data_IF_133171246936
#
_entry.id   IF_133171246936
#
_cell.length_a   1.000
_cell.length_b   1.000
_cell.length_c   1.000
_cell.angle_alpha   90.00
_cell.angle_beta   90.00
_cell.angle_gamma   90.00
#
_symmetry.space_group_name_H-M   'P 1'
#
loop_
_entity.id
_entity.type
_entity.pdbx_description
1 polymer ?
#
# COMPACT_ATOMS: atom_id res chain seq x y z
N UNK A 1 4.77 -25.76 7.24
CA UNK A 1 4.52 -24.25 7.59
C UNK A 1 3.97 -23.41 6.28
N UNK A 2 2.71 -22.99 6.65
CA UNK A 2 1.99 -22.08 5.55
C UNK A 2 2.41 -21.19 5.51
N UNK A 3 2.69 -20.36 4.32
CA UNK A 3 2.86 -18.82 4.24
C UNK A 3 1.76 -18.49 3.45
N UNK A 4 0.26 -17.83 3.09
CA UNK A 4 -0.45 -17.22 2.38
C UNK A 4 -0.87 -15.88 2.34
N UNK A 5 -0.90 -15.20 1.16
CA UNK A 5 -1.50 -13.98 0.72
C UNK A 5 -2.93 -14.33 1.01
N UNK A 6 -3.75 -13.77 2.20
CA UNK A 6 -5.29 -13.96 1.99
C UNK A 6 -6.08 -12.52 1.16
N UNK A 7 -5.06 -11.73 1.09
CA UNK A 7 -5.66 -10.29 0.46
C UNK A 7 -5.32 -9.90 -1.02
N UNK A 8 -5.49 -10.09 -1.92
CA UNK A 8 -5.14 -10.02 -3.25
C UNK A 8 -6.20 -10.13 -4.33
N UNK A 9 -5.88 -9.17 -5.40
CA UNK A 9 -6.85 -9.06 -6.28
C UNK A 9 -6.22 -9.33 -7.46
N UNK A 10 -6.96 -10.44 -8.48
CA UNK A 10 -6.82 -10.64 -10.18
C UNK A 10 -7.49 -9.44 -11.00
N UNK A 11 -7.57 -9.98 -12.07
CA UNK A 11 -8.79 -9.24 -13.15
C UNK A 11 -10.03 -9.34 -13.43
N UNK A 12 -10.34 -10.55 -12.87
CA UNK A 12 -11.61 -10.80 -12.42
C UNK A 12 -12.40 -9.64 -11.30
N UNK A 13 -11.81 -8.89 -10.57
CA UNK A 13 -12.23 -7.82 -9.64
C UNK A 13 -12.77 -6.76 -10.61
N UNK A 14 -13.26 -6.70 -11.94
CA UNK A 14 -12.99 -5.82 -13.60
C UNK A 14 -14.68 -5.05 -13.14
N UNK A 15 -15.51 -4.75 -11.86
CA UNK A 15 -16.59 -3.80 -11.98
C UNK A 15 -16.09 -2.55 -11.01
N UNK A 16 -15.91 -1.67 -12.17
CA UNK A 16 -15.17 -0.12 -11.44
C UNK A 16 -15.78 -0.02 -10.52
N UNK A 17 -15.28 -0.03 -9.27
CA UNK A 17 -16.10 0.66 -7.89
C UNK A 17 -15.95 2.09 -7.41
N UNK A 18 -15.41 2.94 -8.19
CA UNK A 18 -15.19 4.31 -8.10
C UNK A 18 -15.19 5.18 -9.29
N UNK A 19 -15.86 6.84 -8.97
CA UNK A 19 -16.21 7.82 -9.79
C UNK A 19 -15.50 8.03 -11.22
N UNK A 20 -14.13 7.86 -10.49
CA UNK A 20 -13.24 8.11 -11.71
C UNK A 20 -13.00 7.06 -12.39
N UNK A 21 -12.55 6.03 -11.53
CA UNK A 21 -12.40 4.33 -12.78
C UNK A 21 -13.99 4.00 -13.27
N UNK A 22 -14.89 4.48 -13.17
CA UNK A 22 -16.29 4.48 -13.79
C UNK A 22 -16.25 5.44 -15.09
N UNK A 23 -15.91 6.41 -14.79
CA UNK A 23 -15.78 7.48 -16.08
C UNK A 23 -14.40 7.39 -16.79
N UNK A 24 -13.20 6.88 -16.13
CA UNK A 24 -12.21 6.22 -17.26
C UNK A 24 -12.42 4.79 -17.73
N UNK A 25 -13.59 3.74 -17.02
CA UNK A 25 -13.73 2.28 -17.44
C UNK A 25 -12.36 1.74 -17.50
N UNK A 26 -11.37 2.00 -16.10
CA UNK A 26 -10.31 1.69 -15.71
C UNK A 26 -10.80 0.53 -14.63
N UNK A 27 -10.19 -0.66 -14.97
CA UNK A 27 -10.52 -2.12 -14.03
C UNK A 27 -10.06 -1.47 -12.68
N UNK A 28 -10.37 -2.57 -11.57
CA UNK A 28 -9.33 -2.27 -10.10
C UNK A 28 -8.28 -3.35 -10.45
N UNK A 29 -7.88 -4.42 -11.21
CA UNK A 29 -7.07 -5.31 -11.41
C UNK A 29 -6.62 -5.43 -13.23
N UNK A 30 -5.65 -5.70 -13.65
CA UNK A 30 -5.16 -6.10 -14.83
C UNK A 30 -4.42 -7.42 -14.48
N UNK A 31 -3.94 -7.68 -13.28
CA UNK A 31 -3.01 -8.78 -13.46
C UNK A 31 -3.82 -10.46 -13.35
N UNK A 32 -3.27 -10.92 -14.53
CA UNK A 32 -3.91 -12.57 -14.81
C UNK A 32 -3.71 -13.67 -13.68
N UNK A 33 -4.62 -14.50 -12.91
CA UNK A 33 -4.39 -15.27 -11.83
C UNK A 33 -3.45 -15.85 -11.68
N UNK A 34 -2.91 -17.08 -13.40
CA UNK A 34 -1.50 -17.30 -13.50
C UNK A 34 -0.26 -16.70 -13.33
N UNK A 35 -0.44 -15.44 -13.39
CA UNK A 35 0.57 -14.40 -13.10
C UNK A 35 1.00 -14.65 -11.68
N UNK A 36 -0.47 -13.98 -11.04
CA UNK A 36 -0.79 -14.27 -9.20
C UNK A 36 0.00 -15.30 -8.82
N UNK A 37 -0.38 -16.80 -9.73
CA UNK A 37 -0.06 -17.86 -8.94
C UNK A 37 1.92 -18.20 -8.97
N UNK A 38 2.42 -17.71 -9.98
CA UNK A 38 3.31 -17.73 -10.41
C UNK A 38 4.30 -17.23 -9.12
N UNK A 39 3.77 -16.08 -9.26
CA UNK A 39 4.45 -14.56 -8.50
C UNK A 39 4.59 -15.23 -7.37
N UNK A 40 3.63 -15.65 -6.21
CA UNK A 40 3.52 -15.97 -4.84
C UNK A 40 4.15 -17.07 -4.73
N UNK A 41 4.32 -17.95 -5.92
CA UNK A 41 4.92 -19.56 -5.68
C UNK A 41 6.53 -19.05 -5.89
N UNK A 42 6.77 -18.35 -6.77
CA UNK A 42 8.68 -17.68 -6.39
C UNK A 42 8.42 -16.99 -5.40
N UNK A 43 7.62 -16.17 -4.95
CA UNK A 43 8.22 -15.75 -3.80
C UNK A 43 8.02 -16.75 -2.31
N UNK A 44 7.48 -17.89 -2.10
CA UNK A 44 7.97 -18.83 -1.08
C UNK A 44 6.09 -19.02 -0.41
N UNK A 45 5.24 -18.34 -1.08
CA UNK A 45 4.17 -18.96 -0.74
C UNK A 45 3.83 -20.45 -0.43
N UNK A 46 2.78 -21.10 -0.02
CA UNK A 46 2.59 -22.54 -0.33
C UNK A 46 1.19 -22.54 -0.02
N UNK A 47 0.36 -22.29 -0.01
CA UNK A 47 -0.97 -22.24 -0.48
C UNK A 47 -1.31 -20.96 -1.02
N UNK A 48 -2.65 -20.99 -2.01
CA UNK A 48 -2.66 -19.40 -2.96
C UNK A 48 -3.94 -19.30 -2.91
N UNK A 49 -4.70 -18.07 -3.14
CA UNK A 49 -6.12 -17.68 -3.06
C UNK A 49 -5.76 -16.53 -3.79
N UNK A 50 -7.34 -16.01 -4.17
CA UNK A 50 -7.48 -14.61 -4.76
C UNK A 50 -9.02 -14.21 -4.44
N UNK A 51 -8.68 -12.89 -3.35
CA UNK A 51 -10.10 -12.61 -3.01
C UNK A 51 -11.06 -11.32 -3.34
N UNK A 52 -10.95 -11.51 -5.14
CA UNK A 52 -11.34 -11.15 -5.66
C UNK A 52 -12.61 -10.16 -5.48
N UNK A 53 -13.31 -9.09 -5.61
CA UNK A 53 -14.38 -8.16 -5.09
C UNK A 53 -15.66 -9.09 -5.59
N UNK A 54 -16.11 -9.87 -4.90
CA UNK A 54 -17.74 -10.43 -4.95
C UNK A 54 -18.00 -11.23 -6.32
N UNK A 55 -16.73 -12.18 -6.27
CA UNK A 55 -16.50 -12.96 -7.60
C UNK A 55 -15.56 -13.72 -7.25
N UNK A 56 -16.05 -14.88 -7.23
CA UNK A 56 -14.80 -16.24 -7.67
C UNK A 56 -13.81 -16.58 -8.63
N UNK A 57 -14.46 -16.01 -10.20
CA UNK A 57 -13.97 -16.30 -11.13
C UNK A 57 -12.47 -16.36 -11.41
N UNK A 58 -11.65 -15.57 -10.50
CA UNK A 58 -10.71 -15.35 -11.07
C UNK A 58 -9.46 -16.87 -10.08
N UNK A 59 -10.23 -17.32 -8.66
CA UNK A 59 -10.01 -18.79 -8.53
C UNK A 59 -10.51 -19.62 -9.33
N UNK A 60 -11.00 -19.73 -9.87
CA UNK A 60 -11.95 -20.54 -10.61
C UNK A 60 -10.89 -21.01 -11.74
N UNK A 61 -10.00 -20.39 -12.17
CA UNK A 61 -8.98 -19.94 -13.40
C UNK A 61 -8.17 -21.10 -12.86
N UNK A 62 -7.12 -20.72 -11.89
CA UNK A 62 -6.46 -21.31 -11.12
C UNK A 62 -6.63 -22.44 -10.50
N UNK A 63 -8.28 -22.78 -10.28
CA UNK A 63 -8.33 -24.15 -9.36
C UNK A 63 -7.99 -25.30 -9.28
N UNK A 64 -7.22 -25.85 -10.11
CA UNK A 64 -6.56 -26.76 -10.32
C UNK A 64 -5.15 -26.94 -10.17
N UNK A 65 -4.70 -26.01 -9.78
CA UNK A 65 -2.92 -25.90 -9.52
C UNK A 65 -2.94 -26.60 -7.93
N UNK A 66 -1.83 -26.94 -7.66
CA UNK A 66 -1.66 -27.35 -6.37
C UNK A 66 -2.04 -26.18 -5.31
N UNK A 67 -2.42 -26.41 -4.35
CA UNK A 67 -2.21 -25.74 -3.16
C UNK A 67 -3.08 -24.77 -3.05
N UNK A 68 -4.29 -24.46 -4.19
CA UNK A 68 -5.23 -22.98 -4.53
C UNK A 68 -6.24 -23.83 -3.63
N UNK A 69 -7.27 -22.52 -2.67
CA UNK A 69 -8.29 -22.69 -2.39
C UNK A 69 -9.04 -21.65 -2.83
N UNK A 70 -10.44 -21.47 -2.96
CA UNK A 70 -11.35 -20.45 -3.42
C UNK A 70 -11.78 -19.43 -2.22
N UNK A 71 -11.72 -18.27 -2.22
CA UNK A 71 -11.86 -17.27 -1.21
C UNK A 71 -12.64 -16.41 -2.74
N UNK A 72 -13.27 -15.13 -1.78
CA UNK A 72 -13.93 -14.17 -2.16
C UNK A 72 -13.78 -12.21 -0.98
N UNK A 73 -13.54 -11.62 -1.73
CA UNK A 73 -13.64 -10.12 -0.62
C UNK A 73 -14.86 -9.74 -1.06
N UNK A 74 -15.67 -10.22 -0.15
CA UNK A 74 -17.07 -9.61 0.06
C UNK A 74 -17.53 -8.19 0.38
N UNK A 75 -18.08 -7.32 -0.67
CA UNK A 75 -18.18 -6.17 -0.49
C UNK A 75 -19.99 -6.12 0.63
N UNK A 76 -20.08 -5.87 1.31
CA UNK A 76 -20.95 -5.73 2.55
C UNK A 76 -21.14 -4.43 3.22
N UNK A 77 -22.43 -4.47 3.90
CA UNK A 77 -22.77 -2.71 4.45
C UNK A 77 -24.04 -3.28 6.04
N UNK A 78 -23.70 -1.85 6.59
CA UNK A 78 -24.51 -1.78 7.79
C UNK A 78 -25.68 -1.32 7.24
N UNK A 79 -26.66 -2.18 7.57
CA UNK A 79 -28.05 -2.16 7.06
C UNK A 79 -28.60 -0.62 7.49
N UNK A 80 -28.28 0.28 8.70
CA UNK A 80 -28.70 1.13 9.22
C UNK A 80 -28.19 2.37 8.49
N UNK A 81 -27.23 2.16 7.48
CA UNK A 81 -26.61 4.03 7.24
C UNK A 81 -25.96 3.57 5.71
N UNK A 82 -25.61 2.21 5.48
CA UNK A 82 -25.14 1.48 4.62
C UNK A 82 -23.61 1.53 4.41
N UNK A 83 -23.15 1.97 5.37
CA UNK A 83 -21.78 1.97 5.56
C UNK A 83 -20.78 0.90 5.19
N UNK A 84 -19.79 0.90 4.11
CA UNK A 84 -19.29 -0.39 3.54
C UNK A 84 -18.34 -0.66 4.14
N UNK A 85 -18.50 -2.02 4.24
CA UNK A 85 -17.40 -2.68 4.59
C UNK A 85 -17.73 -3.73 3.62
N UNK A 86 -16.01 -4.37 3.85
CA UNK A 86 -15.35 -5.74 3.36
C UNK A 86 -14.52 -6.71 4.33
N UNK A 87 -15.21 -8.12 3.91
CA UNK A 87 -15.02 -9.62 4.86
C UNK A 87 -14.58 -10.46 3.71
N UNK A 88 -13.29 -10.95 4.18
CA UNK A 88 -12.54 -11.56 3.42
C UNK A 88 -13.27 -13.03 3.73
N UNK A 89 -13.86 -14.30 2.58
CA UNK A 89 -14.22 -15.63 2.93
C UNK A 89 -13.27 -16.59 2.50
N UNK A 90 -12.75 -17.43 3.26
CA UNK A 90 -11.63 -18.26 2.46
C UNK A 90 -12.26 -19.89 2.27
N UNK A 91 -11.71 -20.47 1.50
CA UNK A 91 -12.04 -22.11 1.45
C UNK A 91 -13.56 -22.27 1.15
N UNK A 92 -14.22 -21.50 0.31
CA UNK A 92 -15.46 -21.41 -0.28
C UNK A 92 -15.68 -22.04 -1.57
N UNK A 93 -16.90 -22.61 -2.07
CA UNK A 93 -17.50 -23.06 -2.94
C UNK A 93 -18.78 -22.24 -4.40
N UNK A 94 -18.46 -23.05 -5.34
CA UNK A 94 -19.41 -21.78 -5.87
C UNK A 94 -21.30 -21.61 -5.18
N UNK A 95 -21.31 -22.37 -4.66
CA UNK A 95 -23.19 -22.44 -3.77
C UNK A 95 -22.35 -21.60 -2.84
N UNK A 96 -21.78 -21.60 -1.91
CA UNK A 96 -21.59 -20.77 -1.14
C UNK A 96 -21.85 -19.09 -1.90
N UNK A 97 -20.41 -19.08 -2.76
CA UNK A 97 -20.75 -17.79 -3.60
C UNK A 97 -22.10 -17.67 -3.81
N UNK A 98 -22.61 -18.03 -4.87
CA UNK A 98 -23.73 -17.88 -4.99
C UNK A 98 -25.13 -17.56 -3.77
N UNK A 99 -24.78 -18.01 -2.77
CA UNK A 99 -26.05 -17.49 -1.47
C UNK A 99 -25.67 -16.76 -0.89
N UNK A 100 -24.07 -16.60 -0.78
CA UNK A 100 -23.34 -14.84 -0.29
C UNK A 100 -23.92 -13.39 -1.14
N UNK A 101 -24.17 -13.97 -2.23
CA UNK A 101 -24.23 -12.55 -3.60
C UNK A 101 -25.66 -12.32 -3.32
N UNK A 102 -26.55 -12.98 -2.73
CA UNK A 102 -28.12 -12.97 -2.34
C UNK A 102 -28.02 -12.11 -0.60
N UNK A 103 -27.30 -12.31 0.32
CA UNK A 103 -27.32 -12.00 1.36
C UNK A 103 -26.34 -10.79 2.27
N UNK A 104 -25.21 -10.68 0.95
CA UNK A 104 -24.14 -10.14 1.74
C UNK A 104 -24.66 -8.10 1.51
N UNK A 105 -25.96 -7.88 1.06
CA UNK A 105 -26.40 -6.78 1.63
C UNK A 105 -25.95 -6.08 2.89
N UNK A 106 -26.96 -6.94 4.11
CA UNK A 106 -26.57 -6.90 5.41
C UNK A 106 -25.34 -7.51 6.27
N UNK A 107 -24.31 -6.74 6.51
CA UNK A 107 -23.68 -7.48 7.62
C UNK A 107 -23.64 -8.57 8.93
N UNK A 108 -24.80 -8.40 9.00
CA UNK A 108 -25.70 -9.45 10.51
C UNK A 108 -26.17 -10.55 9.60
N UNK A 109 -26.77 -10.61 8.79
CA UNK A 109 -27.04 -12.03 8.16
C UNK A 109 -25.96 -12.48 7.23
N UNK A 110 -25.16 -11.75 7.05
CA UNK A 110 -23.58 -12.55 6.29
C UNK A 110 -23.07 -13.38 7.10
N UNK A 111 -22.83 -12.41 8.37
CA UNK A 111 -21.71 -13.04 9.07
C UNK A 111 -22.60 -14.06 10.02
N UNK A 112 -24.18 -14.19 9.86
CA UNK A 112 -24.91 -15.78 10.24
C UNK A 112 -24.93 -17.08 10.19
N UNK A 113 -24.79 -16.52 8.71
CA UNK A 113 -24.95 -17.38 7.37
C UNK A 113 -23.17 -17.83 7.09
N UNK A 114 -21.89 -17.06 7.50
CA UNK A 114 -20.91 -17.68 7.09
C UNK A 114 -20.29 -18.44 8.36
N UNK A 115 -21.04 -18.43 10.08
CA UNK A 115 -20.60 -18.89 10.76
C UNK A 115 -21.69 -20.13 10.84
N UNK A 116 -23.20 -19.94 10.16
CA UNK A 116 -23.53 -21.49 10.06
C UNK A 116 -23.47 -22.87 9.26
N UNK A 117 -22.91 -21.97 8.17
CA UNK A 117 -22.17 -22.86 7.23
C UNK A 117 -20.15 -23.15 7.55
N UNK A 118 -20.21 -22.54 8.55
CA UNK A 118 -18.19 -22.99 9.29
C UNK A 118 -17.64 -22.07 7.93
N UNK A 119 -17.69 -21.24 7.34
CA UNK A 119 -17.10 -20.61 6.32
C UNK A 119 -15.77 -19.47 7.24
N UNK A 120 -14.66 -19.22 6.99
CA UNK A 120 -14.02 -19.25 7.90
C UNK A 120 -13.96 -17.50 7.12
N UNK A 121 -13.98 -16.70 8.02
CA UNK A 121 -13.92 -15.01 7.68
C UNK A 121 -12.87 -13.90 8.36
N UNK A 122 -12.91 -12.91 8.12
CA UNK A 122 -11.99 -12.38 8.09
C UNK A 122 -12.74 -10.78 8.18
N UNK A 123 -12.25 -9.46 8.70
CA UNK A 123 -12.58 -8.23 8.24
C UNK A 123 -11.60 -7.62 7.90
N UNK A 124 -11.52 -7.25 6.52
CA UNK A 124 -11.13 -6.56 5.95
C UNK A 124 -10.26 -5.33 6.30
N UNK A 125 -9.08 -4.76 6.24
CA UNK A 125 -8.54 -3.46 6.54
C UNK A 125 -10.02 -2.70 7.36
N UNK A 126 -9.74 -3.32 8.42
CA UNK A 126 -11.06 -2.81 9.57
C UNK A 126 -11.46 -1.17 9.75
N UNK A 127 -10.31 -0.30 9.61
CA UNK A 127 -10.31 1.02 9.84
C UNK A 127 -10.25 2.06 8.39
N UNK A 128 -10.51 1.68 7.22
CA UNK A 128 -10.68 1.86 5.76
C UNK A 128 -12.01 2.73 5.76
N UNK A 129 -12.20 3.73 5.84
CA UNK A 129 -13.41 4.14 5.32
C UNK A 129 -13.53 4.10 3.42
N UNK A 130 -14.20 3.78 3.35
CA UNK A 130 -14.22 3.54 2.11
C UNK A 130 -15.29 4.80 1.29
N UNK A 131 -16.28 5.09 2.09
CA UNK A 131 -17.57 5.82 1.51
C UNK A 131 -17.85 7.03 2.88
N UNK A 132 -17.19 7.38 3.24
CA UNK A 132 -17.06 8.38 4.42
C UNK A 132 -17.86 8.26 5.84
N UNK A 133 -18.42 6.89 5.79
CA UNK A 133 -19.73 6.40 6.76
C UNK A 133 -18.81 5.83 8.06
N UNK A 134 -17.34 5.57 8.18
CA UNK A 134 -16.78 4.70 8.91
C UNK A 134 -16.81 5.55 10.29
N UNK A 135 -17.82 5.60 11.77
CA UNK A 135 -16.90 5.85 12.45
C UNK A 135 -17.24 4.75 14.11
N UNK A 136 -17.21 5.13 15.02
CA UNK A 136 -16.94 4.36 16.36
C UNK A 136 -17.84 3.31 16.96
N UNK A 137 -19.25 3.77 16.31
CA UNK A 137 -20.18 2.56 16.08
C UNK A 137 -20.26 0.87 15.54
N UNK A 138 -19.64 1.57 14.29
CA UNK A 138 -19.07 0.88 13.63
C UNK A 138 -18.22 0.33 14.25
N UNK A 139 -16.89 0.46 14.74
CA UNK A 139 -15.42 -0.25 14.90
C UNK A 139 -16.46 -1.07 16.19
N UNK A 140 -17.46 -0.36 17.29
CA UNK A 140 -17.53 -1.06 18.46
C UNK A 140 -18.60 -2.77 17.93
N UNK A 141 -19.44 -2.34 16.98
CA UNK A 141 -19.63 -3.23 16.25
C UNK A 141 -18.95 -4.65 15.71
N UNK A 142 -17.87 -4.30 15.09
CA UNK A 142 -16.97 -4.80 14.60
C UNK A 142 -16.31 -6.04 15.84
N UNK A 143 -16.28 -5.26 16.84
CA UNK A 143 -15.68 -6.18 18.22
C UNK A 143 -16.77 -7.14 18.64
N UNK A 144 -17.68 -6.97 17.92
CA UNK A 144 -18.94 -8.22 18.58
C UNK A 144 -19.69 -9.09 17.27
N UNK A 145 -19.10 -8.61 16.07
CA UNK A 145 -19.18 -9.13 14.97
C UNK A 145 -17.88 -10.53 14.69
N UNK A 146 -16.40 -10.18 14.38
CA UNK A 146 -15.33 -10.82 13.91
C UNK A 146 -14.78 -11.01 15.52
N UNK A 147 -14.01 -12.28 14.98
CA UNK A 147 -13.11 -12.96 15.57
C UNK A 147 -11.50 -12.72 15.28
N UNK A 148 -11.53 -12.54 13.73
CA UNK A 148 -10.12 -12.52 12.85
C UNK A 148 -10.70 -11.03 12.19
N UNK A 149 -9.54 -10.21 12.45
CA UNK A 149 -9.18 -9.12 11.62
C UNK A 149 -8.00 -8.59 10.49
N UNK A 150 -8.22 -8.36 9.52
CA UNK A 150 -6.75 -7.91 8.97
C UNK A 150 -6.13 -6.93 9.25
N UNK A 151 -4.90 -7.36 9.90
CA UNK A 151 -4.46 -6.49 10.48
C UNK A 151 -3.30 -5.45 9.73
N UNK A 152 -2.39 -6.45 9.16
CA UNK A 152 -1.23 -6.40 8.00
C UNK A 152 -2.37 -6.07 6.46
N UNK A 153 -2.47 -5.20 6.20
CA UNK A 153 -2.64 -4.87 4.53
C UNK A 153 -1.51 -3.58 3.88
N UNK A 154 -1.34 -4.32 2.73
CA UNK A 154 -0.10 -3.86 1.90
C UNK A 154 -0.16 -2.84 1.37
N UNK A 155 -1.87 -2.39 1.51
CA UNK A 155 -2.08 -0.72 0.77
C UNK A 155 -2.45 0.37 1.81
N UNK A 156 -2.77 -0.52 3.47
CA UNK A 156 -2.64 0.48 4.36
C UNK A 156 -1.48 0.68 5.41
N UNK A 157 -1.52 2.19 5.84
CA UNK A 157 -0.35 2.26 6.36
C UNK A 157 0.13 1.29 7.59
N UNK A 158 1.34 1.31 8.10
CA UNK A 158 2.01 0.99 9.58
C UNK A 158 1.20 1.56 10.68
N UNK A 159 0.62 2.53 10.77
CA UNK A 159 0.37 3.55 11.98
C UNK A 159 -1.25 2.94 11.74
N UNK A 160 -2.41 3.16 10.85
CA UNK A 160 -3.36 2.27 10.42
C UNK A 160 -2.89 0.94 11.48
N UNK A 161 -2.34 0.37 10.83
CA UNK A 161 -1.69 -1.21 11.33
C UNK A 161 -2.11 -1.47 12.84
N UNK A 162 -1.08 -0.79 13.75
CA UNK A 162 -0.75 -1.08 14.93
C UNK A 162 -2.27 -0.25 15.81
N UNK A 163 -3.08 0.57 14.67
CA UNK A 163 -4.14 1.60 15.67
C UNK A 163 -5.58 -0.01 15.81
N UNK A 164 -5.16 -0.54 14.41
CA UNK A 164 -6.42 -1.94 14.54
C UNK A 164 -5.93 -2.48 15.12
N UNK A 165 -4.63 -3.43 15.43
CA UNK A 165 -4.29 -3.90 16.58
C UNK A 165 -4.52 -3.63 18.04
N UNK A 166 -4.16 -2.40 18.28
CA UNK A 166 -4.55 -1.97 19.98
C UNK A 166 -6.23 -1.97 20.06
N UNK A 167 -7.18 -1.22 19.16
CA UNK A 167 -8.56 -1.32 19.56
C UNK A 167 -9.12 -2.69 19.53
N UNK A 168 -8.50 -3.45 18.62
CA UNK A 168 -8.93 -5.04 18.79
C UNK A 168 -8.34 -5.94 20.64
N UNK A 169 -7.58 -5.24 21.00
CA UNK A 169 -6.68 -5.72 21.89
C UNK A 169 -7.66 -4.59 23.72
N UNK A 170 -7.97 -3.65 23.18
CA UNK A 170 -8.36 -3.03 24.45
C UNK A 170 -9.73 -3.02 25.38
N UNK A 171 -10.22 -3.90 24.95
CA UNK A 171 -11.51 -4.60 25.52
C UNK A 171 -11.87 -6.02 26.17
N UNK A 172 -12.02 -5.03 27.51
CA UNK A 172 -12.37 -6.58 28.40
C UNK A 172 -13.55 -7.60 28.65
N UNK A 173 -13.77 -8.26 28.97
CA UNK A 173 -15.12 -9.03 28.78
C UNK A 173 -16.37 -8.36 29.48
N UNK A 174 -15.76 -7.15 30.41
CA UNK A 174 -17.04 -6.44 30.95
C UNK A 174 -17.52 -5.28 29.53
N UNK A 175 -16.37 -4.55 28.82
CA UNK A 175 -16.54 -3.75 27.70
C UNK A 175 -17.18 -4.45 27.05
N UNK A 176 -17.12 -5.66 26.48
CA UNK A 176 -18.08 -6.75 25.55
C UNK A 176 -19.42 -6.87 25.77
N UNK A 177 -19.28 -6.88 27.27
CA UNK A 177 -20.96 -7.33 27.71
C UNK A 177 -21.78 -6.20 27.73
N UNK A 178 -21.33 -4.77 28.01
CA UNK A 178 -21.67 -3.37 27.70
C UNK A 178 -22.07 -3.26 26.47
N UNK A 179 -21.13 -3.66 25.35
CA UNK A 179 -21.52 -3.44 23.64
C UNK A 179 -22.67 -3.99 23.83
N UNK A 180 -22.73 -5.29 23.79
CA UNK A 180 -23.46 -6.30 23.66
C UNK A 180 -24.88 -5.64 23.78
N UNK A 181 -24.96 -5.37 25.72
CA UNK A 181 -26.47 -4.96 25.76
C UNK A 181 -26.80 -3.34 24.68
N UNK A 182 -25.44 -2.63 24.66
CA UNK A 182 -25.82 -1.61 23.50
C UNK A 182 -26.68 -1.93 22.28
N UNK A 183 -25.94 -2.95 21.75
CA UNK A 183 -26.01 -3.22 20.09
C UNK A 183 -26.97 -4.07 20.04
N UNK A 184 -27.15 -5.40 21.05
CA UNK A 184 -28.45 -6.59 21.12
C UNK A 184 -28.05 -8.02 20.74
N UNK A 185 -26.46 -7.66 20.22
CA UNK A 185 -26.22 -8.91 19.71
C UNK A 185 -24.45 -9.36 19.95
N UNK A 186 -24.23 -10.43 20.07
CA UNK A 186 -23.28 -10.74 20.35
C UNK A 186 -22.53 -11.87 19.08
N UNK A 187 -21.92 -12.49 18.48
CA UNK A 187 -21.93 -13.03 16.71
C UNK A 187 -20.38 -13.50 16.70
N UNK A 188 -19.52 -12.97 18.30
CA UNK A 188 -18.02 -13.91 18.23
C UNK A 188 -17.81 -15.03 18.67
N UNK A 189 -17.19 -15.98 18.43
CA UNK A 189 -17.30 -16.96 18.85
C UNK A 189 -15.66 -17.37 20.11
N UNK A 190 -14.87 -16.30 20.17
CA UNK A 190 -13.37 -16.20 20.90
C UNK A 190 -13.79 -14.85 21.73
N UNK A 191 -13.66 -14.45 23.11
CA UNK A 191 -13.18 -13.70 23.76
C UNK A 191 -12.10 -12.60 23.18
N UNK A 192 -10.92 -13.48 22.24
CA UNK A 192 -10.20 -12.42 21.63
C UNK A 192 -9.75 -12.19 20.47
N UNK A 193 -9.48 -11.43 19.46
CA UNK A 193 -9.60 -10.80 18.18
C UNK A 193 -8.14 -11.73 17.75
N UNK A 194 -7.93 -12.12 16.63
CA UNK A 194 -6.53 -12.60 16.11
C UNK A 194 -6.45 -11.70 14.91
N UNK A 195 -5.52 -12.11 14.23
CA UNK A 195 -4.83 -11.40 13.00
C UNK A 195 -4.49 -12.34 11.76
N UNK A 196 -4.52 -11.58 10.88
CA UNK A 196 -4.24 -12.17 9.35
C UNK A 196 -3.54 -11.55 9.10
N UNK A 197 -2.80 -11.17 7.60
CA UNK A 197 -2.07 -10.33 6.69
C UNK A 197 -2.35 -10.65 5.16
N UNK A 198 -2.43 -9.68 4.28
CA UNK A 198 -2.24 -9.84 2.84
C UNK A 198 -1.84 -8.70 2.31
N UNK A 199 -1.40 -8.85 1.20
CA UNK A 199 -1.00 -7.79 0.57
C UNK A 199 -1.97 -6.51 -0.08
N UNK A 200 -3.32 -6.87 -0.59
CA UNK A 200 -4.37 -6.04 -1.01
C UNK A 200 -3.70 -5.41 -2.19
N UNK A 201 -2.40 -6.37 -3.01
CA UNK A 201 -2.50 -5.89 -4.27
C UNK A 201 -3.02 -5.95 -5.26
N UNK A 202 -3.44 -4.94 -5.90
CA UNK A 202 -4.41 -4.48 -7.03
C UNK A 202 -3.51 -4.69 -8.76
N UNK A 203 -2.15 -4.30 -8.51
CA UNK A 203 -0.84 -4.24 -9.39
C UNK A 203 -0.07 -4.90 -9.88
N UNK A 204 -0.05 -5.87 -9.52
CA UNK A 204 0.90 -7.34 -9.62
C UNK A 204 2.05 -6.71 -8.75
N UNK A 205 2.55 -5.97 -8.24
CA UNK A 205 3.91 -5.72 -7.83
C UNK A 205 4.28 -6.03 -6.57
N UNK A 206 3.39 -6.02 -5.69
CA UNK A 206 3.36 -6.39 -4.42
C UNK A 206 2.56 -7.95 -3.62
N UNK A 207 2.52 -8.42 -4.77
CA UNK A 207 1.84 -10.15 -4.29
C UNK A 207 2.75 -10.30 -3.12
N UNK A 208 2.27 -10.96 -1.99
CA UNK A 208 3.14 -11.84 -0.84
C UNK A 208 3.86 -11.04 -0.17
N UNK A 209 4.27 -9.78 -0.35
CA UNK A 209 4.63 -9.04 0.22
C UNK A 209 4.09 -8.56 1.48
N UNK A 210 2.49 -8.80 1.59
CA UNK A 210 1.84 -8.72 3.26
C UNK A 210 1.67 -10.39 2.95
N UNK A 211 1.76 -10.94 4.32
CA UNK A 211 0.75 -12.23 4.02
C UNK A 211 0.51 -12.71 5.51
N UNK A 212 0.15 -14.22 5.54
CA UNK A 212 -0.13 -14.94 6.73
C UNK A 212 0.96 -16.27 6.91
N UNK A 213 0.78 -16.49 8.16
CA UNK A 213 1.89 -17.57 8.37
C UNK A 213 0.94 -18.52 9.81
N UNK A 214 0.95 -19.55 9.28
CA UNK A 214 0.61 -20.04 10.01
C UNK A 214 1.00 -22.10 10.38
N UNK A 215 0.96 -23.08 11.27
CA UNK A 215 1.39 -24.13 11.32
C UNK A 215 0.49 -25.03 10.41
N UNK A 216 1.11 -26.35 9.79
CA UNK A 216 0.53 -27.45 8.92
C UNK A 216 1.07 -27.06 7.79
N UNK A 217 0.21 -27.75 6.52
CA UNK A 217 0.39 -27.34 5.11
C UNK A 217 -0.76 -28.00 4.78
N UNK A 218 -1.68 -27.31 4.65
CA UNK A 218 -3.21 -27.68 3.87
C UNK A 218 -3.86 -26.78 4.14
N UNK A 219 -4.94 -26.07 3.26
CA UNK A 219 -6.37 -25.41 3.72
C UNK A 219 -6.85 -25.77 5.22
N UNK A 220 -7.16 -26.72 5.25
CA UNK A 220 -7.64 -27.11 6.42
C UNK A 220 -6.75 -26.54 7.99
N UNK A 221 -5.32 -26.71 7.91
CA UNK A 221 -4.63 -26.76 8.83
C UNK A 221 -4.45 -25.04 8.99
N UNK A 222 -4.76 -24.31 7.79
CA UNK A 222 -4.98 -22.73 7.69
C UNK A 222 -6.52 -22.13 8.17
N UNK A 223 -7.40 -23.04 8.48
CA UNK A 223 -8.74 -23.09 8.33
C UNK A 223 -8.90 -23.11 9.73
N UNK A 224 -8.10 -23.69 10.88
CA UNK A 224 -8.25 -24.46 12.35
C UNK A 224 -7.21 -23.39 12.77
N UNK A 225 -5.84 -23.03 12.14
CA UNK A 225 -5.05 -21.63 12.70
C UNK A 225 -5.76 -20.34 12.60
N UNK A 226 -6.54 -20.30 12.15
CA UNK A 226 -7.49 -18.82 11.89
C UNK A 226 -8.45 -19.03 12.75
N UNK A 227 -9.28 -20.14 13.03
CA UNK A 227 -10.26 -20.58 14.21
C UNK A 227 -10.10 -20.26 15.47
N UNK A 228 -8.72 -20.84 15.69
CA UNK A 228 -8.24 -20.85 16.71
C UNK A 228 -7.36 -19.60 17.21
N UNK A 229 -7.18 -18.67 16.48
CA UNK A 229 -6.71 -17.90 16.17
C UNK A 229 -4.71 -17.85 16.52
N UNK A 230 -3.92 -18.75 15.93
CA UNK A 230 -2.98 -18.55 15.89
C UNK A 230 -2.16 -18.71 14.74
N UNK A 231 -2.15 -18.02 14.04
CA UNK A 231 -1.76 -17.30 12.89
C UNK A 231 -1.05 -16.19 13.76
N UNK A 232 0.17 -16.22 12.59
CA UNK A 232 0.66 -14.97 12.58
C UNK A 232 1.54 -14.12 11.30
N UNK A 233 1.08 -12.84 11.28
CA UNK A 233 1.66 -12.14 9.94
C UNK A 233 2.99 -11.35 9.50
N UNK A 234 3.56 -11.46 8.78
CA UNK A 234 4.47 -10.82 8.30
C UNK A 234 4.40 -10.27 7.31
N UNK A 235 5.60 -9.54 6.94
CA UNK A 235 6.23 -8.79 5.24
C UNK A 235 6.19 -7.27 5.55
N UNK A 236 5.15 -6.53 4.62
CA UNK A 236 5.43 -4.78 4.64
C UNK A 236 4.11 -4.59 4.63
N UNK A 237 4.20 -3.63 5.00
CA UNK A 237 2.93 -2.40 5.10
C UNK A 237 2.83 -1.62 3.76
N UNK A 238 1.49 -0.82 3.70
CA UNK A 238 1.68 0.06 2.49
C UNK A 238 2.10 1.50 2.68
N UNK A 239 3.04 1.86 1.97
CA UNK A 239 3.51 3.00 2.03
C UNK A 239 3.04 4.19 0.54
N UNK A 240 3.06 5.28 0.83
CA UNK A 240 2.61 6.12 -0.47
C UNK A 240 3.63 5.92 -1.64
N UNK A 241 4.89 5.37 -1.78
CA UNK A 241 5.71 5.37 -2.94
C UNK A 241 4.97 3.78 -3.13
N UNK A 242 4.86 3.10 -2.53
CA UNK A 242 4.26 1.41 -3.36
C UNK A 242 2.80 1.83 -3.50
N UNK A 243 1.38 2.22 -3.17
CA UNK A 243 0.58 2.50 -3.91
C UNK A 243 0.59 3.18 -4.77
N UNK A 244 1.30 4.32 -4.92
CA UNK A 244 1.37 5.20 -6.23
C UNK A 244 1.65 4.08 -7.32
N UNK A 245 2.58 3.06 -7.13
CA UNK A 245 3.23 2.19 -8.18
C UNK A 245 2.12 1.40 -8.64
N UNK A 246 1.17 0.99 -7.86
CA UNK A 246 0.24 0.31 -7.94
C UNK A 246 -0.71 0.96 -8.85
N UNK A 247 -0.85 1.85 -8.25
CA UNK A 247 -2.22 2.79 -9.50
C UNK A 247 -1.97 2.97 -10.67
N UNK A 248 -0.72 3.19 -10.73
CA UNK A 248 -0.01 3.93 -11.87
C UNK A 248 -0.01 2.52 -13.02
N UNK A 249 0.68 1.48 -11.98
CA UNK A 249 0.62 0.08 -13.37
C UNK A 249 -1.03 -0.03 -13.47
N UNK A 250 -1.83 0.23 -12.71
CA UNK A 250 -3.49 -0.19 -12.64
C UNK A 250 -3.45 0.82 -14.41
N UNK A 251 -3.36 1.96 -13.99
CA UNK A 251 -3.36 2.99 -15.15
C UNK A 251 -2.66 2.84 -16.87
N UNK A 252 -1.27 2.29 -16.27
CA UNK A 252 -1.10 1.96 -17.39
C UNK A 252 -1.74 0.90 -18.54
N UNK A 253 -1.68 -0.29 -17.53
CA UNK A 253 -2.58 -1.33 -18.25
C UNK A 253 -4.14 -0.65 -18.65
N UNK A 254 -4.61 -0.15 -18.25
CA UNK A 254 -5.92 0.31 -18.48
C UNK A 254 -5.67 1.34 -19.79
N UNK A 255 -4.84 2.27 -19.78
CA UNK A 255 -4.38 2.72 -21.17
C UNK A 255 -3.85 2.27 -22.08
N UNK A 256 -2.90 0.75 -21.89
CA UNK A 256 -3.07 0.12 -23.54
C UNK A 256 -4.26 -0.76 -23.86
N UNK A 257 -5.24 -0.90 -22.68
CA UNK A 257 -6.46 -1.49 -23.35
C UNK A 257 -6.93 -0.57 -24.07
N UNK A 258 -6.66 0.73 -24.18
CA UNK A 258 -7.59 1.69 -25.18
C UNK A 258 -7.24 2.56 -25.97
N UNK A 259 -5.78 2.41 -25.53
CA UNK A 259 -4.61 3.03 -26.87
C UNK A 259 -2.89 2.30 -26.87
N UNK A 260 -3.13 2.65 -28.57
CA UNK A 260 -2.06 1.88 -29.06
C UNK A 260 -0.68 3.06 -28.38
N UNK A 261 0.16 2.81 -27.09
CA UNK A 261 1.07 3.63 -26.42
C UNK A 261 2.27 3.46 -27.37
N UNK A 262 2.37 2.98 -28.42
CA UNK A 262 3.67 2.24 -29.01
C UNK A 262 5.21 2.09 -28.33
N UNK A 263 6.19 2.95 -28.36
CA UNK A 263 7.71 2.80 -27.58
C UNK A 263 7.07 3.43 -26.20
N UNK A 264 6.38 3.94 -25.65
CA UNK A 264 5.94 4.77 -24.50
C UNK A 264 5.60 3.54 -23.91
N UNK A 265 4.24 2.46 -24.31
CA UNK A 265 3.82 1.15 -23.65
C UNK A 265 5.25 0.42 -23.49
N UNK A 266 5.95 0.13 -24.44
CA UNK A 266 7.39 -0.45 -23.95
C UNK A 266 8.04 -0.13 -23.31
N UNK A 267 8.03 1.17 -22.53
CA UNK A 267 9.29 2.04 -22.12
C UNK A 267 8.55 1.31 -20.53
N UNK A 268 7.13 1.36 -19.96
CA UNK A 268 6.20 1.57 -18.99
C UNK A 268 6.62 -0.14 -18.82
N UNK A 269 6.20 -0.85 -19.63
CA UNK A 269 6.20 -2.33 -19.21
C UNK A 269 7.58 -2.76 -18.79
N UNK A 270 8.83 -2.12 -19.49
CA UNK A 270 10.14 -2.52 -19.15
C UNK A 270 10.10 -2.10 -18.11
N UNK A 271 10.01 -1.25 -17.63
CA UNK A 271 9.93 -0.52 -15.88
C UNK A 271 9.14 -0.94 -15.17
N UNK A 272 8.02 -1.55 -15.37
CA UNK A 272 7.06 -1.91 -14.09
C UNK A 272 6.80 -3.85 -14.01
N UNK A 273 7.24 -4.35 -15.11
CA UNK A 273 7.99 -6.19 -15.47
C UNK A 273 8.69 -6.31 -14.57
N UNK A 274 9.50 -5.59 -14.22
CA UNK A 274 10.97 -6.35 -13.43
C UNK A 274 11.49 -7.60 -14.08
N UNK A 275 11.79 -7.24 -15.64
CA UNK A 275 12.88 -8.13 -16.39
C UNK A 275 14.18 -8.00 -15.52
N UNK A 276 14.77 -8.47 -15.29
CA UNK A 276 16.31 -8.43 -14.92
C UNK A 276 17.03 -7.61 -15.65
N UNK A 277 17.19 -6.76 -15.79
CA UNK A 277 17.56 -5.57 -16.71
C UNK A 277 19.07 -5.57 -16.52
N UNK A 278 19.56 -6.22 -15.74
CA UNK A 278 20.92 -6.87 -15.44
C UNK A 278 20.83 -8.42 -16.37
N UNK A 279 19.92 -9.22 -17.35
CA UNK A 279 20.15 -10.10 -18.10
C UNK A 279 20.31 -9.65 -19.31
N UNK A 280 21.39 -10.97 -19.58
CA UNK A 280 22.17 -10.41 -21.23
C UNK A 280 21.01 -10.63 -22.18
N UNK A 281 20.94 -9.91 -23.10
CA UNK A 281 19.60 -9.88 -23.94
C UNK A 281 20.16 -10.35 -24.75
N UNK A 282 18.92 -11.55 -25.94
CA UNK A 282 19.69 -11.81 -26.89
C UNK A 282 19.65 -11.32 -28.12
N UNK A 283 20.34 -11.57 -29.28
CA UNK A 283 20.08 -10.62 -30.42
C UNK A 283 19.05 -10.35 -31.07
N UNK A 284 18.01 -11.07 -30.73
CA UNK A 284 16.69 -10.96 -31.13
C UNK A 284 15.89 -9.78 -30.21
N UNK A 285 16.06 -9.89 -28.80
CA UNK A 285 15.65 -8.47 -28.13
C UNK A 285 16.30 -6.70 -28.66
N UNK A 286 17.58 -7.31 -29.38
CA UNK A 286 18.03 -5.99 -29.97
C UNK A 286 17.61 -5.47 -31.21
N UNK A 287 16.78 -6.39 -31.20
CA UNK A 287 16.46 -5.77 -33.27
C UNK A 287 14.97 -5.48 -32.91
N UNK A 288 14.37 -5.70 -31.43
CA UNK A 288 12.89 -5.43 -31.22
C UNK A 288 12.89 -4.23 -30.36
N UNK A 289 14.14 -3.33 -30.11
CA UNK A 289 14.20 -1.67 -29.51
C UNK A 289 14.12 -2.42 -28.14
N UNK A 290 14.46 -3.53 -27.28
CA UNK A 290 14.27 -3.45 -25.71
C UNK A 290 15.44 -3.07 -25.15
N UNK A 291 16.94 -3.68 -25.64
CA UNK A 291 18.36 -2.82 -25.63
C UNK A 291 17.50 -1.51 -25.13
N UNK A 292 17.12 -0.47 -26.17
CA UNK A 292 16.93 0.62 -26.12
C UNK A 292 16.23 1.50 -24.88
N UNK A 293 15.38 1.00 -24.66
CA UNK A 293 14.38 1.17 -23.17
C UNK A 293 14.85 0.54 -22.34
N UNK A 294 15.69 0.03 -21.62
CA UNK A 294 16.07 -0.57 -20.70
C UNK A 294 17.46 0.31 -20.61
N UNK A 295 18.48 0.26 -21.64
CA UNK A 295 19.56 1.56 -21.46
C UNK A 295 18.87 3.16 -21.47
N UNK A 296 17.81 3.27 -21.77
CA UNK A 296 17.39 4.50 -21.52
C UNK A 296 16.59 4.81 -20.15
N UNK A 297 15.75 3.53 -19.55
CA UNK A 297 15.76 3.59 -18.27
C UNK A 297 16.91 3.55 -17.25
N UNK A 298 18.16 2.63 -17.45
CA UNK A 298 19.47 2.86 -16.31
C UNK A 298 19.99 4.68 -16.62
N UNK A 299 20.26 5.47 -17.76
CA UNK A 299 20.32 6.04 -18.45
C UNK A 299 19.79 7.40 -16.93
N UNK A 300 18.52 7.15 -16.84
CA UNK A 300 17.67 8.13 -16.15
C UNK A 300 17.92 7.67 -14.66
N UNK A 301 17.64 6.50 -14.51
CA UNK A 301 17.97 6.02 -13.03
C UNK A 301 19.50 6.44 -12.47
N UNK A 302 20.38 6.06 -13.06
CA UNK A 302 21.33 6.33 -12.88
C UNK A 302 22.40 8.03 -12.90
N UNK A 303 21.26 8.68 -13.59
CA UNK A 303 21.68 10.21 -13.60
C UNK A 303 21.88 10.52 -12.10
N UNK A 304 21.41 10.06 -11.10
CA UNK A 304 21.49 11.08 -9.52
C UNK A 304 21.24 9.75 -8.98
N UNK A 305 21.20 8.50 -9.44
CA UNK A 305 20.79 7.49 -8.49
C UNK A 305 21.39 6.04 -8.69
N UNK A 306 21.27 5.04 -8.14
CA UNK A 306 21.83 3.84 -8.94
C UNK A 306 20.35 2.75 -8.86
N UNK A 307 20.85 1.77 -9.77
CA UNK A 307 19.53 0.81 -10.22
C UNK A 307 19.94 -0.24 -8.92
N UNK A 308 18.66 -0.71 -8.41
CA UNK A 308 18.66 -1.70 -7.45
C UNK A 308 17.79 -2.65 -7.54
N UNK A 309 17.77 -3.79 -6.64
CA UNK A 309 16.86 -4.90 -6.88
C UNK A 309 15.60 -4.94 -5.98
N UNK A 310 15.47 -3.75 -5.68
CA UNK A 310 14.09 -3.46 -5.52
C UNK A 310 13.29 -2.55 -6.56
N UNK A 311 12.37 -2.89 -7.53
CA UNK A 311 11.30 -2.40 -8.04
C UNK A 311 11.13 -0.73 -8.02
N UNK A 312 10.87 -0.66 -6.51
CA UNK A 312 10.09 0.63 -6.30
C UNK A 312 11.00 1.36 -6.60
N UNK A 313 12.33 1.18 -5.82
CA UNK A 313 13.50 2.09 -5.46
C UNK A 313 13.62 2.78 -7.10
N UNK A 314 13.84 1.23 -8.68
CA UNK A 314 14.03 1.84 -9.61
C UNK A 314 12.77 2.78 -10.72
N UNK A 315 11.65 2.29 -10.15
CA UNK A 315 10.49 3.13 -10.63
C UNK A 315 10.43 4.70 -10.17
N UNK A 316 10.30 4.61 -8.80
CA UNK A 316 10.90 6.15 -7.95
C UNK A 316 12.06 6.93 -8.62
N UNK A 317 13.35 6.47 -8.87
CA UNK A 317 14.16 6.90 -9.06
C UNK A 317 14.09 7.12 -10.75
N UNK A 318 13.73 6.80 -11.89
CA UNK A 318 13.50 6.85 -13.31
C UNK A 318 12.52 8.29 -13.21
N UNK A 319 11.35 7.99 -11.96
CA UNK A 319 10.27 9.46 -12.27
C UNK A 319 10.81 10.55 -11.52
N UNK A 320 11.66 10.38 -10.13
CA UNK A 320 12.54 11.49 -9.78
C UNK A 320 13.46 12.37 -11.05
N UNK A 321 14.08 11.49 -11.37
CA UNK A 321 15.14 11.67 -12.21
C UNK A 321 14.74 11.72 -13.88
N UNK A 322 13.73 11.79 -14.57
CA UNK A 322 13.54 12.00 -15.76
C UNK A 322 13.42 13.62 -16.36
N UNK A 323 12.93 14.45 -15.36
CA UNK A 323 12.99 15.66 -15.66
C UNK A 323 14.56 16.19 -15.47
N UNK A 324 14.89 16.19 -14.15
CA UNK A 324 16.52 16.61 -14.20
C UNK A 324 17.35 15.87 -15.04
N UNK A 325 17.09 14.45 -15.71
CA UNK A 325 17.70 14.00 -16.94
C UNK A 325 17.84 14.66 -17.74
N UNK A 326 16.51 14.98 -18.57
CA UNK A 326 15.71 15.80 -19.44
C UNK A 326 16.08 17.43 -19.66
N UNK A 327 16.32 17.85 -18.93
CA UNK A 327 16.49 19.64 -18.55
C UNK A 327 18.67 19.12 -18.88
N UNK A 328 18.91 18.85 -18.33
CA UNK A 328 20.49 18.66 -18.47
C UNK A 328 20.91 18.06 -19.74
N UNK A 329 19.78 17.39 -20.94
CA UNK A 329 20.11 17.19 -22.36
C UNK A 329 19.87 18.31 -22.81
N UNK A 330 18.57 19.31 -22.84
CA UNK A 330 18.50 20.11 -23.26
C UNK A 330 19.44 21.34 -23.06
N UNK A 331 20.50 21.45 -21.93
CA UNK A 331 21.53 22.24 -21.88
C UNK A 331 22.99 22.00 -22.20
N UNK A 332 23.23 20.87 -22.57
CA UNK A 332 24.07 19.76 -22.81
C UNK A 332 24.53 20.13 -24.86
N UNK A 333 23.09 20.93 -25.33
CA UNK A 333 22.76 20.66 -26.74
C UNK A 333 23.51 22.23 -26.94
N UNK A 334 24.80 21.32 -27.93
CA UNK A 334 25.57 22.13 -28.44
C UNK A 334 25.22 23.26 -29.62
N UNK A 335 24.43 23.35 -30.58
CA UNK A 335 23.56 23.85 -31.28
C UNK A 335 21.67 23.83 -31.28
N UNK A 336 21.26 24.92 -31.52
CA UNK A 336 19.78 24.98 -31.39
C UNK A 336 19.47 23.88 -32.98
N UNK A 337 18.38 23.10 -32.26
CA UNK A 337 17.85 22.30 -32.95
C UNK A 337 16.71 22.03 -32.15
N UNK A 338 15.47 22.71 -32.88
CA UNK A 338 13.67 22.74 -32.79
C UNK A 338 13.48 21.67 -32.38
N UNK A 339 13.58 20.59 -33.15
CA UNK A 339 12.66 19.11 -32.98
C UNK A 339 13.06 18.30 -32.31
N UNK A 340 14.67 18.55 -31.67
CA UNK A 340 14.72 17.68 -30.12
C UNK A 340 14.80 18.38 -29.17
N UNK A 341 14.15 19.80 -29.20
CA UNK A 341 13.47 20.73 -28.20
C UNK A 341 12.57 20.50 -27.84
N UNK A 342 12.11 20.03 -28.50
CA UNK A 342 10.31 19.93 -28.70
C UNK A 342 10.03 18.65 -28.37
N UNK A 343 11.04 17.74 -28.62
CA UNK A 343 10.50 16.34 -28.38
C UNK A 343 11.06 15.80 -26.55
N UNK A 344 12.40 16.91 -26.02
CA UNK A 344 12.31 16.94 -25.01
C UNK A 344 11.13 17.40 -23.99
N UNK A 345 10.50 18.94 -24.59
CA UNK A 345 9.79 18.99 -23.82
C UNK A 345 8.43 18.49 -23.68
N UNK A 346 7.96 17.66 -25.13
CA UNK A 346 7.07 17.06 -25.24
C UNK A 346 7.26 15.64 -23.87
N UNK A 347 8.58 14.93 -24.00
CA UNK A 347 8.81 14.20 -22.92
C UNK A 347 8.82 14.50 -21.73
N UNK A 348 8.88 15.60 -21.41
CA UNK A 348 8.77 16.12 -19.82
C UNK A 348 7.42 16.53 -18.87
N UNK A 349 6.63 16.50 -20.34
CA UNK A 349 4.95 17.17 -20.54
C UNK A 349 4.13 15.55 -19.81
N UNK A 350 4.38 14.93 -21.03
CA UNK A 350 3.98 12.80 -20.37
C UNK A 350 4.69 12.99 -18.98
N UNK A 351 5.55 13.02 -18.59
CA UNK A 351 5.90 12.60 -17.16
C UNK A 351 5.82 13.86 -15.87
N UNK A 352 5.03 14.36 -16.37
CA UNK A 352 4.15 15.19 -15.27
C UNK A 352 3.36 14.61 -14.30
N UNK A 353 2.34 13.28 -15.47
CA UNK A 353 1.31 12.65 -14.80
C UNK A 353 1.68 11.58 -13.26
N UNK A 354 2.79 11.03 -13.39
CA UNK A 354 3.17 10.58 -12.14
C UNK A 354 3.65 11.55 -11.35
N UNK A 355 4.05 12.11 -11.46
CA UNK A 355 4.00 13.39 -9.91
C UNK A 355 2.72 13.59 -9.64
N UNK A 356 1.61 14.38 -10.05
CA UNK A 356 0.13 14.12 -10.01
C UNK A 356 -0.23 12.77 -9.40
N UNK A 357 -0.33 11.86 -9.07
CA UNK A 357 0.24 9.94 -9.13
C UNK A 357 0.37 10.23 -7.81
N UNK A 358 1.75 10.90 -7.41
CA UNK A 358 2.44 11.04 -6.07
C UNK A 358 1.65 11.56 -4.97
N UNK A 359 1.51 12.66 -6.15
CA UNK A 359 0.68 13.77 -4.98
C UNK A 359 -0.11 13.47 -4.43
N UNK A 360 -1.27 13.38 -5.27
CA UNK A 360 -2.53 12.45 -4.55
C UNK A 360 -2.91 11.50 -3.95
N UNK A 361 -1.58 10.29 -4.16
CA UNK A 361 -1.49 8.98 -3.69
C UNK A 361 -0.95 9.61 -1.86
N UNK A 362 -0.21 10.47 -2.07
CA UNK A 362 0.58 10.92 0.01
C UNK A 362 -0.63 11.89 0.36
N UNK A 363 -1.27 12.79 -0.46
CA UNK A 363 -2.80 13.69 0.09
C UNK A 363 -3.86 12.52 0.89
N UNK A 364 -4.31 11.44 -0.36
CA UNK A 364 -5.10 10.20 0.49
C UNK A 364 -4.43 9.44 1.70
N UNK A 365 -3.16 8.93 1.52
CA UNK A 365 -2.87 8.25 2.74
C UNK A 365 -2.67 9.38 4.27
N UNK A 366 -2.22 10.62 3.87
CA UNK A 366 -2.21 11.01 5.13
C UNK A 366 -3.65 11.51 5.62
N UNK A 367 -4.68 11.68 4.66
CA UNK A 367 -6.22 11.82 5.14
C UNK A 367 -6.32 10.20 5.71
N UNK A 368 -6.17 9.29 5.23
CA UNK A 368 -6.29 7.70 5.86
C UNK A 368 -5.96 7.51 7.27
N UNK A 369 -4.68 8.21 6.86
CA UNK A 369 -3.45 7.95 8.45
C UNK A 369 -4.43 8.94 9.56
N UNK A 370 -4.80 9.72 9.20
CA UNK A 370 -5.58 10.75 10.11
C UNK A 370 -7.12 10.43 10.81
N UNK A 371 -7.47 9.55 9.81
CA UNK A 371 -8.60 8.89 9.90
C UNK A 371 -8.73 7.74 11.48
N UNK A 372 -7.65 6.94 10.92
CA UNK A 372 -7.49 6.24 11.63
C UNK A 372 -6.87 6.68 13.35
N UNK A 373 -6.11 8.00 13.33
CA UNK A 373 -5.45 8.64 14.51
C UNK A 373 -6.93 9.00 15.09
N UNK A 374 -7.88 9.97 14.36
CA UNK A 374 -8.59 10.18 14.71
C UNK A 374 -10.26 9.12 15.50
N UNK A 375 -10.12 7.96 15.29
CA UNK A 375 -10.39 6.44 16.11
C UNK A 375 -9.56 6.06 17.17
N UNK A 376 -8.44 6.57 17.11
CA UNK A 376 -7.51 6.31 18.16
C UNK A 376 -7.80 7.05 19.77
N UNK A 377 -7.83 8.63 18.95
CA UNK A 377 -8.18 9.55 20.22
C UNK A 377 -9.25 9.65 20.56
N UNK A 378 -10.37 9.23 19.71
CA UNK A 378 -12.03 8.89 20.66
C UNK A 378 -12.31 7.41 20.96
N UNK A 379 -11.50 6.43 20.81
CA UNK A 379 -11.35 4.90 21.91
C UNK A 379 -10.36 5.50 22.94
N UNK A 380 -9.52 5.91 22.72
CA UNK A 380 -8.47 6.02 23.88
C UNK A 380 -8.66 7.51 24.94
N UNK A 381 -9.49 8.58 24.30
CA UNK A 381 -9.20 9.26 24.99
C UNK A 381 -7.74 10.90 24.86
N UNK A 382 -6.75 10.40 24.21
CA UNK A 382 -5.56 10.46 23.84
C UNK A 382 -5.01 10.83 22.30
N UNK A 383 -4.15 11.86 22.06
CA UNK A 383 -3.37 11.17 21.02
C UNK A 383 -2.50 9.87 20.55
N UNK A 384 -2.87 10.03 19.15
CA UNK A 384 -1.81 8.84 18.53
C UNK A 384 -0.74 9.61 18.31
N UNK A 385 0.75 9.35 19.16
CA UNK A 385 2.18 9.38 18.75
C UNK A 385 2.45 8.56 18.04
N UNK A 386 2.69 8.97 16.53
CA UNK A 386 3.86 8.39 15.91
C UNK A 386 5.09 8.85 16.69
N UNK A 387 6.01 7.63 16.12
CA UNK A 387 7.29 7.22 16.48
C UNK A 387 7.99 8.80 16.50
N UNK A 388 9.08 8.70 17.36
CA UNK A 388 9.64 10.13 17.57
C UNK A 388 11.02 10.11 15.85
N UNK A 389 10.84 11.25 15.41
CA UNK A 389 11.42 11.71 14.53
C UNK A 389 12.97 12.62 15.14
N UNK A 390 13.66 12.27 14.34
CA UNK A 390 15.31 13.12 14.53
C UNK A 390 15.39 13.55 13.46
N UNK A 391 15.60 14.80 12.93
CA UNK A 391 16.23 15.77 12.01
C UNK A 391 17.74 15.99 11.93
N UNK A 392 18.57 15.81 11.40
CA UNK A 392 19.83 15.63 11.64
C UNK A 392 20.40 16.99 10.37
N UNK A 393 20.99 17.75 10.99
CA UNK A 393 21.75 19.18 10.16
C UNK A 393 22.91 19.40 10.76
N UNK A 394 23.75 20.09 9.99
CA UNK A 394 25.43 20.45 9.84
C UNK A 394 25.25 22.14 9.72
N UNK A 395 24.10 22.64 8.88
CA UNK A 395 23.65 23.82 8.20
C UNK A 395 22.67 24.13 9.46
N UNK A 396 22.61 24.17 10.58
CA UNK A 396 21.21 24.91 10.90
C UNK A 396 20.97 26.59 10.98
N UNK A 397 22.41 26.90 10.67
CA UNK A 397 22.58 28.51 10.80
C UNK A 397 23.37 29.07 10.05
N UNK A 398 23.47 28.53 9.19
CA UNK A 398 24.19 29.19 7.90
C UNK A 398 23.16 30.31 7.18
N UNK A 399 24.15 30.99 6.50
CA UNK A 399 22.97 31.71 5.87
C UNK A 399 23.01 31.22 3.91
N UNK A 400 22.40 30.05 4.50
CA UNK A 400 22.27 29.73 2.72
C UNK A 400 20.61 29.35 2.76
N UNK A 401 20.18 28.79 1.61
CA UNK A 401 18.93 28.26 1.58
C UNK A 401 18.63 27.04 2.14
N UNK A 402 19.29 26.26 2.40
CA UNK A 402 18.86 24.84 3.24
C UNK A 402 18.71 25.29 4.80
N UNK A 403 19.65 26.13 5.49
CA UNK A 403 19.11 26.76 6.45
C UNK A 403 17.90 27.19 6.75
N UNK A 404 17.41 28.18 5.86
CA UNK A 404 16.28 28.74 6.28
C UNK A 404 15.24 27.68 6.25
N UNK A 405 15.46 26.89 4.88
CA UNK A 405 14.39 25.93 4.99
C UNK A 405 14.18 25.01 6.16
N UNK A 406 15.27 24.63 6.45
CA UNK A 406 15.34 23.70 7.86
C UNK A 406 15.00 24.39 8.61
N UNK A 407 15.08 25.70 9.48
CA UNK A 407 14.52 26.86 10.15
C UNK A 407 13.21 27.23 10.11
N UNK A 408 12.65 27.12 8.76
CA UNK A 408 11.15 26.99 8.98
C UNK A 408 9.98 25.93 8.87
N UNK A 409 11.13 24.48 8.42
CA UNK A 409 10.80 23.44 9.25
C UNK A 409 10.37 22.92 10.31
N UNK A 410 11.12 23.68 11.36
CA UNK A 410 10.81 23.59 12.57
C UNK A 410 10.32 24.72 13.17
N UNK A 411 9.90 26.05 12.73
CA UNK A 411 8.56 26.42 12.93
C UNK A 411 7.72 26.02 12.54
N UNK A 412 7.40 24.97 11.48
CA UNK A 412 6.03 24.20 11.25
C UNK A 412 5.88 23.26 12.10
N UNK A 413 7.21 22.49 12.53
CA UNK A 413 7.45 21.98 13.60
C UNK A 413 6.83 21.96 15.15
N UNK A 414 6.86 23.42 15.16
CA UNK A 414 6.49 23.52 16.59
C UNK A 414 4.86 24.11 16.09
N UNK A 415 4.67 24.87 15.57
CA UNK A 415 3.24 25.41 14.82
C UNK A 415 2.19 24.07 15.09
N UNK A 416 2.87 22.91 14.83
CA UNK A 416 1.68 22.04 14.50
C UNK A 416 2.05 20.61 15.57
N UNK A 417 3.01 21.23 16.49
CA UNK A 417 3.35 20.33 17.67
C UNK A 417 3.67 18.83 17.16
N UNK A 418 4.28 18.99 16.17
CA UNK A 418 5.34 17.52 15.56
C UNK A 418 6.18 16.77 16.37
N UNK A 419 6.39 15.74 17.04
CA UNK A 419 7.24 14.66 17.39
C UNK A 419 8.64 14.78 17.05
N UNK A 420 9.23 15.73 16.42
CA UNK A 420 10.42 16.01 15.43
C UNK A 420 11.19 16.58 16.27
N UNK A 421 12.48 16.23 16.51
CA UNK A 421 13.76 16.73 17.34
C UNK A 421 15.11 17.20 16.40
N UNK A 422 14.76 18.40 16.32
CA UNK A 422 16.34 18.93 15.16
C UNK A 422 17.43 18.43 16.18
N UNK A 423 18.38 17.39 15.47
CA UNK A 423 19.68 17.47 16.02
C UNK A 423 21.07 18.02 15.09
N UNK A 424 21.48 18.90 15.70
CA UNK A 424 22.24 19.81 15.41
C UNK A 424 24.06 19.60 16.28
N UNK A 425 24.93 20.22 15.44
CA UNK A 425 25.93 20.42 16.56
C UNK A 425 26.76 21.64 15.71
N UNK A 426 27.05 22.36 17.20
CA UNK A 426 27.57 23.95 16.84
C UNK A 426 27.52 24.33 17.94
N UNK A 427 29.15 25.05 18.19
CA UNK A 427 29.06 25.98 19.39
C UNK A 427 28.21 27.14 19.91
N UNK A 428 27.33 27.07 19.10
CA UNK A 428 26.20 28.33 19.62
C UNK A 428 25.29 26.98 20.16
N UNK A 429 25.16 28.02 21.79
CA UNK A 429 23.95 26.88 22.39
C UNK A 429 22.47 27.84 22.10
N UNK A 430 21.29 27.16 21.40
CA UNK A 430 20.24 26.88 21.71
C UNK A 430 19.15 26.46 22.75
N UNK A 431 18.94 26.86 23.40
CA UNK A 431 17.63 26.07 24.06
C UNK A 431 16.32 26.72 23.45
N UNK A 432 15.90 25.35 23.14
CA UNK A 432 14.42 24.69 22.31
C UNK A 432 13.94 23.53 23.01
N UNK A 433 12.73 23.13 22.84
CA UNK A 433 12.14 21.62 23.45
C UNK A 433 12.03 21.12 22.01
N UNK A 434 12.61 21.15 20.71
CA UNK A 434 12.33 20.99 19.60
C UNK A 434 13.79 20.72 19.02
N UNK A 435 14.69 21.38 19.60
CA UNK A 435 16.09 21.38 19.11
C UNK A 435 16.81 20.53 19.99
N UNK A 436 18.21 19.24 19.56
CA UNK A 436 18.90 18.81 20.14
C UNK A 436 20.52 19.31 20.08
N UNK A 437 21.44 20.35 20.40
CA UNK A 437 22.31 20.54 20.09
C UNK A 437 23.93 20.05 21.02
N UNK A 438 24.26 19.61 20.05
CA UNK A 438 25.77 18.61 20.39
C UNK A 438 26.82 19.53 20.53
N UNK A 439 27.72 20.03 21.54
CA UNK A 439 29.24 20.48 20.94
C UNK A 439 29.74 19.74 20.33
N UNK A 440 30.25 20.47 19.29
CA UNK A 440 31.33 19.84 18.26
C UNK A 440 32.70 19.43 18.90
N UNK A 441 33.10 17.96 19.07
CA UNK A 441 34.36 17.79 19.60
C UNK A 441 35.73 18.28 18.78
N UNK A 442 35.16 19.00 17.42
CA UNK A 442 36.46 19.26 16.57
C UNK A 442 35.86 20.57 15.35
N UNK A 443 36.21 21.67 15.65
CA UNK A 443 36.17 22.51 14.16
C UNK A 443 37.13 23.40 13.86
N UNK A 444 36.92 23.42 12.40
CA UNK A 444 38.30 23.97 11.78
C UNK A 444 37.39 24.98 10.52
N UNK A 445 37.78 26.27 10.03
CA UNK A 445 37.38 26.92 9.28
C UNK A 445 38.40 26.33 7.81
N UNK A 446 37.47 26.20 6.67
CA UNK A 446 37.84 25.50 5.46
C UNK A 446 38.24 27.07 4.94
N UNK A 447 39.72 26.75 4.28
CA UNK A 447 40.96 27.61 3.41
C UNK A 447 39.81 28.66 2.45
N UNK A 448 39.00 28.34 1.88
CA UNK A 448 37.99 28.83 1.13
C UNK A 448 37.05 29.46 1.63
N UNK A 449 36.33 29.69 2.66
CA UNK A 449 35.00 30.40 3.11
C UNK A 449 35.51 31.28 4.17
N UNK A 450 36.51 32.28 4.66
CA UNK A 450 36.75 33.32 5.35
C UNK A 450 35.84 34.63 5.46
N UNK A 451 34.89 34.59 4.59
CA UNK A 451 33.75 35.86 4.61
C UNK A 451 32.50 35.14 4.42
N UNK A 452 32.02 34.02 4.97
CA UNK A 452 30.27 34.19 5.22
C UNK A 452 29.96 34.23 6.57
#
# INVERSE_FOLDING_TARGET
>A
MIKVDLHLHSQASNRPGGYISEKLKIGESYTKPKKLYETLSNRGMTLFTITDHDTIDGCLEIAHLPGVFISEEITTYFPEDRCKVHVIAIDINQKHHDDIQHIRGNIYELVDYLQFNNITHILAHPLYDMDGKLNNNHIERFLLLFDNWEMLNGTRSKTSSIITKKIAKSYTKKDLEDLTNKYGFFKRKRDFIAFTGGSDDHGGLDLGYGYTIAEGFSVEDLKKAVENGTTKVDGYHGNPKRLTHMVMNIAKEGMKKRYNLGSLGFLLDSLFENKDLTQKYSFLDSILGKSSAVTFIENVVNFKGVMTENQHDNIFQFFSNILPYTLNQIKSMKSFDFDKLSAYIGRSVIFLAPYIAYLSVYKQRADEKNTSKRFYKEFFNKEHIDGKVAYFTDTFFDINGVAKTTQKLLDLAKEEELNIKFIISDERCIEDSHIKNFKPMLSFALPEYENI
#
